data_IF_779651390886
#
_entry.id   IF_779651390886
#
_cell.length_a   1.000
_cell.length_b   1.000
_cell.length_c   1.000
_cell.angle_alpha   90.00
_cell.angle_beta   90.00
_cell.angle_gamma   90.00
#
_symmetry.space_group_name_H-M   'P 1'
#
loop_
_entity.id
_entity.type
_entity.pdbx_description
1 polymer ?
#
# COMPACT_ATOMS: atom_id res chain seq x y z
N UNK A 1 31.73 -83.95 -7.89
CA UNK A 1 32.00 -82.75 -8.30
C UNK A 1 30.83 -82.58 -9.02
N UNK A 2 30.27 -80.74 -8.83
CA UNK A 2 29.37 -80.84 -8.72
C UNK A 2 29.06 -79.23 -8.58
N UNK A 3 29.37 -78.07 -9.74
CA UNK A 3 29.27 -76.63 -9.05
C UNK A 3 28.03 -75.85 -9.27
N UNK A 4 27.90 -75.49 -7.69
CA UNK A 4 26.72 -74.25 -8.12
C UNK A 4 27.26 -73.23 -8.28
N UNK A 5 26.87 -72.65 -9.33
CA UNK A 5 26.85 -71.11 -9.60
C UNK A 5 25.45 -70.20 -8.96
N UNK A 6 25.97 -69.41 -7.72
CA UNK A 6 25.00 -68.62 -7.40
C UNK A 6 24.81 -67.25 -8.10
N UNK A 7 23.98 -67.34 -8.73
CA UNK A 7 23.39 -65.70 -9.30
C UNK A 7 22.94 -65.24 -8.38
N UNK A 8 23.53 -64.02 -8.29
CA UNK A 8 23.27 -63.22 -6.64
C UNK A 8 22.38 -61.92 -7.92
N UNK A 9 21.17 -61.73 -7.96
CA UNK A 9 19.98 -61.09 -8.48
C UNK A 9 20.31 -59.82 -7.31
N UNK A 10 20.96 -58.86 -7.93
CA UNK A 10 20.66 -57.17 -7.27
C UNK A 10 20.08 -56.78 -7.52
N UNK A 11 18.61 -56.34 -6.75
CA UNK A 11 17.47 -55.66 -7.04
C UNK A 11 18.12 -54.11 -6.92
N UNK A 12 18.17 -53.63 -7.58
CA UNK A 12 18.37 -51.83 -7.69
C UNK A 12 17.42 -51.52 -7.62
N UNK A 13 16.86 -50.49 -6.11
CA UNK A 13 16.06 -49.62 -5.76
C UNK A 13 16.04 -48.73 -6.53
N UNK A 14 15.27 -48.28 -7.12
CA UNK A 14 15.35 -46.20 -7.33
C UNK A 14 14.65 -45.88 -6.65
N UNK A 15 15.42 -45.05 -5.89
CA UNK A 15 14.53 -44.02 -5.16
C UNK A 15 14.33 -42.51 -6.14
N UNK A 16 12.89 -43.04 -6.68
CA UNK A 16 12.50 -41.58 -6.96
C UNK A 16 12.17 -40.63 -6.26
N UNK A 17 13.33 -40.22 -5.62
CA UNK A 17 13.42 -38.29 -4.71
C UNK A 17 12.24 -37.43 -5.98
N UNK A 18 10.84 -37.78 -5.43
CA UNK A 18 10.07 -36.37 -5.62
C UNK A 18 10.33 -35.66 -5.16
N UNK A 19 10.86 -34.54 -5.79
CA UNK A 19 10.80 -33.40 -5.27
C UNK A 19 9.78 -32.12 -5.21
N UNK A 20 8.86 -32.63 -4.55
CA UNK A 20 7.58 -31.51 -4.27
C UNK A 20 7.96 -29.74 -4.05
N UNK A 21 8.10 -29.73 -4.81
CA UNK A 21 8.49 -27.74 -5.33
C UNK A 21 7.27 -27.47 -4.67
N UNK A 22 6.42 -26.87 -3.18
CA UNK A 22 5.70 -26.09 -3.05
C UNK A 22 5.95 -24.35 -4.00
N UNK A 23 5.21 -24.48 -4.82
CA UNK A 23 5.14 -23.02 -5.68
C UNK A 23 4.47 -22.11 -4.25
N UNK A 24 4.76 -21.35 -3.84
CA UNK A 24 4.50 -19.97 -3.18
C UNK A 24 3.50 -19.59 -4.32
N UNK A 25 2.61 -19.48 -4.31
CA UNK A 25 1.58 -18.71 -5.05
C UNK A 25 1.97 -17.23 -4.18
N UNK A 26 2.35 -16.25 -4.57
CA UNK A 26 2.48 -14.85 -4.46
C UNK A 26 1.40 -14.76 -4.77
N UNK A 27 0.47 -14.56 -4.09
CA UNK A 27 -1.08 -13.57 -3.98
C UNK A 27 -0.63 -11.93 -4.40
N UNK A 28 -0.93 -11.66 -5.94
CA UNK A 28 -0.71 -10.58 -6.37
C UNK A 28 -2.22 -10.19 -5.31
N UNK A 29 -1.06 -8.55 -5.29
CA UNK A 29 -2.14 -8.04 -4.07
C UNK A 29 -2.99 -6.80 -5.43
N UNK A 30 -3.78 -7.07 -5.20
CA UNK A 30 -5.05 -6.86 -6.34
C UNK A 30 -4.93 -5.21 -5.53
N UNK A 31 -5.06 -4.34 -6.83
CA UNK A 31 -5.55 -2.97 -6.81
C UNK A 31 -6.43 -2.45 -6.59
N UNK A 32 -6.77 -1.63 -5.56
CA UNK A 32 -7.69 -1.23 -4.44
C UNK A 32 -8.18 -0.32 -5.38
N UNK A 33 -9.76 -0.26 -5.97
CA UNK A 33 -10.03 1.11 -6.87
C UNK A 33 -10.98 1.64 -6.41
N UNK A 34 -11.78 1.01 -5.05
CA UNK A 34 -12.83 1.64 -4.61
C UNK A 34 -12.87 1.10 -2.97
N UNK A 35 -12.70 2.38 -1.84
CA UNK A 35 -13.37 2.10 -0.68
C UNK A 35 -14.52 3.04 -0.24
N UNK A 36 -15.72 1.94 0.27
CA UNK A 36 -16.52 2.27 0.95
C UNK A 36 -17.06 3.02 1.70
N UNK A 37 -17.37 4.47 1.90
CA UNK A 37 -17.47 5.39 3.05
C UNK A 37 -16.87 6.33 2.94
N UNK A 38 -15.16 5.92 1.94
CA UNK A 38 -14.41 6.77 1.14
C UNK A 38 -14.59 7.82 0.20
N UNK A 39 -14.32 9.06 0.13
CA UNK A 39 -14.55 10.00 -1.23
C UNK A 39 -13.27 10.05 -1.98
N UNK A 40 -13.29 9.23 -2.95
CA UNK A 40 -12.28 9.09 -3.94
C UNK A 40 -12.64 10.42 -5.08
N UNK A 41 -11.29 10.89 -4.68
CA UNK A 41 -10.71 12.30 -5.71
C UNK A 41 -9.34 11.63 -6.64
N UNK A 42 -9.34 13.05 -7.51
CA UNK A 42 -8.27 13.28 -8.37
C UNK A 42 -7.75 14.58 -7.96
N UNK A 43 -6.66 14.79 -8.71
CA UNK A 43 -5.77 15.65 -8.50
C UNK A 43 -6.68 17.06 -8.42
N UNK A 44 -7.51 17.53 -8.93
CA UNK A 44 -8.58 18.43 -9.57
C UNK A 44 -9.53 18.62 -7.96
N UNK A 45 -10.03 17.28 -7.49
CA UNK A 45 -10.61 17.42 -6.47
C UNK A 45 -9.50 17.21 -5.22
N UNK A 46 -8.56 17.13 -5.10
CA UNK A 46 -7.62 17.84 -3.97
C UNK A 46 -7.60 18.92 -3.77
N UNK A 47 -7.54 20.11 -4.59
CA UNK A 47 -7.59 21.51 -5.00
C UNK A 47 -8.70 21.61 -4.51
N UNK A 48 -9.81 21.27 -4.92
CA UNK A 48 -11.06 21.57 -4.56
C UNK A 48 -11.75 21.10 -3.36
N UNK A 49 -10.97 20.61 -3.05
CA UNK A 49 -11.26 19.91 -1.17
C UNK A 49 -10.43 21.10 -0.60
N UNK A 50 -9.11 21.33 -1.43
CA UNK A 50 -8.10 22.41 0.05
C UNK A 50 -9.51 23.95 -0.29
N UNK A 51 -10.00 23.75 -1.07
CA UNK A 51 -10.81 25.04 -1.29
C UNK A 51 -12.02 25.47 -0.24
N UNK A 52 -12.92 24.04 -0.23
CA UNK A 52 -13.95 23.56 0.35
C UNK A 52 -13.62 23.88 1.57
N UNK A 53 -12.65 23.09 2.36
CA UNK A 53 -12.55 22.46 3.47
C UNK A 53 -10.60 23.68 4.21
N UNK A 54 -10.49 24.65 4.47
CA UNK A 54 -9.21 25.25 4.70
C UNK A 54 -8.50 24.44 5.70
N UNK A 55 -9.13 23.57 6.58
CA UNK A 55 -8.20 23.03 7.59
C UNK A 55 -7.75 21.48 6.67
N UNK A 56 -8.51 21.08 5.48
CA UNK A 56 -8.06 20.27 5.27
C UNK A 56 -6.47 19.42 5.42
N UNK A 57 -6.53 18.21 5.68
CA UNK A 57 -5.29 17.83 6.59
C UNK A 57 -4.55 16.62 5.61
N UNK A 58 -3.88 16.98 4.96
CA UNK A 58 -3.27 16.16 3.37
C UNK A 58 -1.79 15.21 4.35
N UNK A 59 -2.44 14.02 4.27
CA UNK A 59 -1.07 12.64 4.54
C UNK A 59 -0.66 11.83 3.60
N UNK A 60 0.86 12.35 3.64
CA UNK A 60 1.36 11.54 2.82
C UNK A 60 1.62 9.92 2.96
N UNK A 61 1.22 8.95 2.53
CA UNK A 61 0.89 7.62 3.19
C UNK A 61 2.51 6.86 2.93
N UNK A 62 3.36 7.55 1.84
CA UNK A 62 4.38 6.86 1.62
C UNK A 62 5.68 6.81 2.69
N UNK A 63 6.73 5.86 1.89
CA UNK A 63 7.96 5.58 2.88
C UNK A 63 8.64 7.47 2.54
N UNK A 64 9.45 7.24 3.61
CA UNK A 64 10.43 8.77 3.75
C UNK A 64 11.38 8.68 2.26
N UNK A 65 11.85 7.90 1.86
CA UNK A 65 12.36 7.60 0.99
C UNK A 65 11.71 8.17 -0.22
N UNK A 66 10.67 7.91 -0.69
CA UNK A 66 9.73 8.37 -1.55
C UNK A 66 9.01 10.12 -1.45
N UNK A 67 8.67 10.87 -0.35
CA UNK A 67 8.87 11.70 0.13
C UNK A 67 9.80 12.88 0.14
N UNK A 68 11.19 11.92 0.35
CA UNK A 68 12.38 12.99 -0.29
C UNK A 68 12.62 13.45 -1.69
N UNK A 69 11.94 12.77 -2.37
CA UNK A 69 12.00 13.20 -4.10
C UNK A 69 10.90 14.28 -4.07
N UNK A 70 10.45 14.50 -3.62
CA UNK A 70 9.06 15.90 -3.50
C UNK A 70 8.01 15.48 -3.03
N UNK A 71 7.35 16.70 -2.68
CA UNK A 71 5.81 16.19 -2.24
C UNK A 71 4.63 16.92 -2.02
N UNK A 72 3.68 17.12 -1.94
CA UNK A 72 2.08 18.45 -2.02
C UNK A 72 2.34 18.48 -1.23
N UNK A 73 2.80 20.15 -0.94
CA UNK A 73 2.86 21.27 0.15
C UNK A 73 2.02 20.85 1.12
N UNK A 74 1.97 21.68 2.03
CA UNK A 74 1.25 21.68 3.35
C UNK A 74 0.85 20.08 3.86
N UNK A 75 1.02 18.90 2.59
CA UNK A 75 1.13 17.36 2.58
C UNK A 75 2.07 17.36 4.75
N UNK A 76 1.37 16.29 5.34
CA UNK A 76 1.77 15.49 6.45
C UNK A 76 2.82 14.04 6.61
N UNK A 77 4.47 13.52 6.54
CA UNK A 77 4.40 12.18 6.65
C UNK A 77 3.56 11.85 7.32
N UNK A 78 3.09 10.60 7.14
CA UNK A 78 2.55 9.34 8.06
C UNK A 78 2.92 7.86 6.95
N UNK A 79 4.28 7.23 7.05
CA UNK A 79 4.03 6.18 6.07
C UNK A 79 2.74 4.89 6.79
N UNK A 80 2.33 4.22 5.88
CA UNK A 80 1.33 3.28 6.09
C UNK A 80 1.84 2.04 7.15
N UNK A 81 3.31 2.13 7.38
CA UNK A 81 3.32 1.10 8.03
C UNK A 81 3.83 1.54 9.46
N UNK A 82 3.77 3.38 9.61
CA UNK A 82 3.67 3.56 11.03
C UNK A 82 2.21 4.27 11.26
N UNK A 83 1.09 4.23 10.07
CA UNK A 83 -0.46 4.35 10.35
C UNK A 83 -1.07 3.30 11.39
N UNK A 84 -1.25 4.03 12.42
CA UNK A 84 -2.05 3.18 13.78
C UNK A 84 -2.51 4.03 14.48
N UNK A 85 -4.26 3.93 15.28
CA UNK A 85 -4.90 4.74 15.68
C UNK A 85 -3.87 5.95 16.88
N UNK A 86 -3.22 5.69 17.51
CA UNK A 86 -2.39 6.66 18.53
C UNK A 86 -1.73 7.49 17.48
N UNK A 87 -0.68 6.94 16.59
CA UNK A 87 -0.29 8.16 15.52
C UNK A 87 -1.26 9.04 14.77
N UNK A 88 -2.46 8.36 14.52
CA UNK A 88 -3.34 9.34 13.56
C UNK A 88 -3.84 10.53 14.93
N UNK A 89 -4.10 9.83 15.93
CA UNK A 89 -4.56 10.62 16.72
C UNK A 89 -4.00 11.73 17.48
N UNK A 90 -3.00 12.02 17.14
CA UNK A 90 -1.56 12.87 17.37
C UNK A 90 -1.74 14.35 16.38
N UNK A 91 -2.13 14.16 15.04
CA UNK A 91 -1.80 14.45 14.27
C UNK A 91 -3.60 14.88 13.07
N UNK A 92 -4.04 14.05 13.55
CA UNK A 92 -5.93 14.63 13.23
C UNK A 92 -6.28 14.99 14.41
N UNK A 93 -7.25 16.29 14.56
CA UNK A 93 -7.67 16.72 15.84
C UNK A 93 -9.33 16.47 16.43
N UNK A 94 -9.59 15.75 15.97
CA UNK A 94 -10.58 14.99 15.39
C UNK A 94 -11.56 14.13 14.44
N UNK A 95 -12.50 13.11 14.83
CA UNK A 95 -13.10 12.23 14.42
C UNK A 95 -13.53 12.65 12.82
N UNK A 96 -13.95 13.82 12.76
CA UNK A 96 -14.78 14.06 11.62
C UNK A 96 -14.15 15.14 10.69
N UNK A 97 -12.44 15.50 11.00
CA UNK A 97 -11.66 16.32 10.75
C UNK A 97 -11.66 15.72 9.07
N UNK A 98 -11.79 16.90 8.43
CA UNK A 98 -11.32 16.64 6.44
C UNK A 98 -9.56 16.34 6.63
N UNK A 99 -9.87 14.96 6.37
CA UNK A 99 -8.52 14.31 5.91
C UNK A 99 -8.31 13.61 4.28
N UNK A 100 -7.26 14.09 3.85
CA UNK A 100 -7.54 13.07 2.42
C UNK A 100 -5.72 12.25 2.88
N UNK A 101 -5.62 11.07 2.23
CA UNK A 101 -4.55 10.16 2.26
C UNK A 101 -4.25 10.59 0.95
N UNK A 102 -2.73 10.18 0.54
CA UNK A 102 -1.97 10.06 -0.92
C UNK A 102 -1.00 8.98 -0.87
N UNK A 103 -0.21 8.07 -1.78
CA UNK A 103 0.67 7.37 -2.01
C UNK A 103 1.28 7.91 -3.09
N UNK A 104 2.34 7.17 -3.83
CA UNK A 104 2.87 7.40 -5.13
C UNK A 104 1.56 7.76 -6.18
N UNK A 105 0.75 6.19 -6.89
CA UNK A 105 0.17 6.70 -7.90
C UNK A 105 -0.98 5.36 -7.17
N UNK A 106 -1.97 4.88 -8.29
CA UNK A 106 -2.95 3.77 -8.63
C UNK A 106 -2.65 2.54 -8.05
N UNK A 107 -1.50 1.91 -8.35
CA UNK A 107 -0.50 0.69 -8.41
C UNK A 107 -0.14 0.76 -6.38
N UNK A 108 0.09 1.90 -6.24
CA UNK A 108 0.15 1.87 -4.84
C UNK A 108 -0.61 1.58 -3.57
N UNK A 109 -0.69 0.19 -2.77
CA UNK A 109 -1.35 0.35 -1.97
C UNK A 109 -1.73 1.12 -0.80
N UNK A 110 -0.23 1.70 -0.21
CA UNK A 110 -0.16 2.46 0.83
C UNK A 110 -1.45 3.39 1.15
N UNK A 111 -2.13 4.03 0.68
CA UNK A 111 -2.45 5.40 1.04
C UNK A 111 -4.23 4.32 1.05
N UNK A 112 -4.70 3.23 0.48
CA UNK A 112 -5.79 2.60 0.84
C UNK A 112 -5.60 2.15 2.20
N UNK A 113 -4.31 1.37 2.57
CA UNK A 113 -4.13 0.68 3.68
C UNK A 113 -4.29 1.57 4.65
N UNK A 114 -3.27 3.21 5.15
CA UNK A 114 -3.60 4.09 5.65
C UNK A 114 -5.67 4.52 5.95
N UNK A 115 -6.07 4.59 4.85
CA UNK A 115 -7.25 5.24 4.78
C UNK A 115 -8.57 3.95 5.54
N UNK A 116 -8.21 2.74 5.62
CA UNK A 116 -8.90 1.88 6.06
C UNK A 116 -8.44 1.65 7.66
N UNK A 117 -7.24 2.19 8.20
CA UNK A 117 -6.69 1.72 9.05
C UNK A 117 -7.44 3.40 9.93
N UNK A 118 -7.36 4.62 9.26
CA UNK A 118 -8.21 5.59 9.81
C UNK A 118 -9.63 6.00 9.84
N UNK A 119 -9.99 4.81 9.03
CA UNK A 119 -11.74 4.09 9.52
C UNK A 119 -11.82 3.71 10.28
N UNK A 120 -11.26 2.44 10.62
CA UNK A 120 -11.11 1.45 11.50
C UNK A 120 -11.00 2.39 13.02
N UNK A 121 -10.26 3.45 13.20
CA UNK A 121 -9.51 3.51 14.16
C UNK A 121 -11.17 5.17 14.53
N UNK A 122 -12.58 5.26 13.74
CA UNK A 122 -13.19 6.36 13.65
C UNK A 122 -13.52 7.18 13.21
N UNK A 123 -12.69 7.42 12.28
CA UNK A 123 -12.34 9.08 11.55
C UNK A 123 -13.13 8.71 9.87
N UNK A 124 -14.36 9.77 10.01
CA UNK A 124 -15.65 9.69 9.21
C UNK A 124 -15.09 10.19 8.20
N UNK A 125 -14.70 11.70 7.98
CA UNK A 125 -14.47 12.96 6.51
C UNK A 125 -13.00 12.52 6.05
N UNK A 126 -12.75 10.98 5.31
CA UNK A 126 -11.87 10.66 4.87
C UNK A 126 -12.14 11.13 3.48
N UNK A 127 -10.83 11.60 2.94
CA UNK A 127 -10.72 11.14 1.12
C UNK A 127 -9.75 11.10 0.84
N UNK A 128 -9.65 10.06 -0.46
CA UNK A 128 -8.38 9.52 -1.34
C UNK A 128 -7.86 10.17 -2.22
N UNK A 129 -6.74 10.10 -2.33
CA UNK A 129 -6.06 10.52 -4.02
C UNK A 129 -5.57 9.56 -4.53
N UNK A 130 -6.44 8.78 -5.46
CA UNK A 130 -5.99 7.73 -5.92
C UNK A 130 -4.88 7.81 -6.70
N UNK A 131 -4.71 9.00 -7.75
CA UNK A 131 -3.82 9.02 -8.76
C UNK A 131 -2.42 9.61 -7.71
N UNK A 132 -2.49 9.74 -6.62
CA UNK A 132 -1.24 10.48 -5.57
C UNK A 132 -0.32 10.87 -6.45
N UNK A 133 0.72 10.99 -5.89
CA UNK A 133 1.59 11.63 -6.47
C UNK A 133 2.32 11.75 -7.93
N UNK A 134 1.91 10.70 -8.41
CA UNK A 134 2.74 10.78 -9.96
C UNK A 134 1.26 10.96 -10.49
N UNK A 135 0.08 11.11 -10.83
CA UNK A 135 -0.83 11.95 -10.77
C UNK A 135 -0.72 13.67 -11.13
N UNK A 136 -0.02 14.33 -9.66
CA UNK A 136 -0.13 15.18 -9.14
C UNK A 136 1.07 16.29 -10.20
N UNK A 137 2.23 15.39 -10.29
CA UNK A 137 3.35 15.58 -10.77
C UNK A 137 2.86 15.81 -12.82
N UNK A 138 2.39 14.61 -13.19
CA UNK A 138 2.12 14.29 -15.21
C UNK A 138 1.24 15.90 -14.78
N UNK A 139 0.01 16.70 -14.50
CA UNK A 139 -0.91 17.40 -14.08
C UNK A 139 0.07 18.75 -14.00
N UNK A 140 1.56 18.79 -13.73
CA UNK A 140 2.43 19.92 -13.56
C UNK A 140 1.92 20.49 -12.08
N UNK A 141 0.98 20.03 -11.39
CA UNK A 141 1.15 21.08 -10.02
C UNK A 141 2.35 21.05 -9.21
N UNK A 142 2.59 22.02 -8.78
CA UNK A 142 3.49 22.82 -7.96
C UNK A 142 3.61 21.77 -6.33
N UNK A 143 4.83 21.46 -6.28
CA UNK A 143 5.10 20.66 -4.82
C UNK A 143 6.34 20.63 -4.30
N UNK A 144 6.80 20.67 -3.23
CA UNK A 144 8.31 20.90 -2.59
C UNK A 144 9.09 20.07 -2.88
N UNK A 145 10.50 20.24 -3.69
CA UNK A 145 11.14 19.42 -4.15
C UNK A 145 12.45 19.96 -2.83
N UNK A 146 12.94 18.55 -2.32
CA UNK A 146 14.14 19.08 -1.44
C UNK A 146 15.69 18.34 -2.28
#
# INVERSE_FOLDING_TARGET
MCHIRHNLLRLIILFVLSSGGLAIAGEEEKIVKHIPGVNKVDAEGVIDLAGKFPGLLIIDSRIVSDRAQGYIEGSRSLPDIDTDCENLARIIPDMDHPTLFYCNGPECGRSARAVKIAMGCGYSNLHWFFGGFEEWQEKNYPYIKK
#
